data_IF_948266869143
#
_entry.id   IF_948266869143
#
_cell.length_a   1.000
_cell.length_b   1.000
_cell.length_c   1.000
_cell.angle_alpha   90.00
_cell.angle_beta   90.00
_cell.angle_gamma   90.00
#
_symmetry.space_group_name_H-M   'P 1'
#
loop_
_entity.id
_entity.type
_entity.pdbx_description
1 polymer ?
#
# COMPACT_ATOMS: atom_id res chain seq x y z
N UNK A 1 10.26 -8.52 -44.83
CA UNK A 1 10.28 -8.45 -43.34
C UNK A 1 9.76 -9.15 -42.21
N UNK A 2 10.10 -10.32 -41.54
CA UNK A 2 9.39 -10.66 -40.50
C UNK A 2 8.34 -9.98 -39.83
N UNK A 3 7.28 -10.20 -39.59
CA UNK A 3 6.67 -9.09 -38.89
C UNK A 3 6.34 -9.71 -37.75
N UNK A 4 7.06 -10.96 -37.00
CA UNK A 4 6.71 -11.59 -35.77
C UNK A 4 8.04 -11.43 -34.79
N UNK A 5 8.08 -11.51 -33.36
CA UNK A 5 9.13 -12.09 -32.57
C UNK A 5 9.54 -13.11 -32.75
N UNK A 6 8.27 -14.35 -32.93
CA UNK A 6 8.73 -15.68 -32.72
C UNK A 6 9.46 -16.00 -33.77
N UNK A 7 8.88 -15.10 -35.18
CA UNK A 7 9.79 -15.72 -36.39
C UNK A 7 11.27 -15.45 -36.17
N UNK A 8 11.78 -14.09 -35.23
CA UNK A 8 13.06 -14.22 -34.99
C UNK A 8 13.46 -14.90 -34.08
N UNK A 9 12.99 -16.04 -33.55
CA UNK A 9 13.83 -16.51 -32.86
C UNK A 9 14.47 -16.18 -31.59
N UNK A 10 14.17 -15.06 -31.19
CA UNK A 10 14.18 -14.25 -30.00
C UNK A 10 13.38 -14.41 -28.86
N UNK A 11 12.31 -15.32 -28.58
CA UNK A 11 11.83 -16.33 -27.87
C UNK A 11 11.75 -17.29 -27.81
N UNK A 12 12.44 -18.17 -27.09
CA UNK A 12 12.02 -20.02 -26.70
C UNK A 12 10.90 -19.67 -25.90
N UNK A 13 9.53 -20.34 -26.30
CA UNK A 13 8.03 -20.54 -25.54
C UNK A 13 8.94 -21.97 -24.63
N UNK A 14 8.90 -21.87 -23.46
CA UNK A 14 8.90 -23.00 -22.25
C UNK A 14 7.98 -23.59 -22.43
N UNK A 15 7.32 -24.36 -23.38
CA UNK A 15 5.85 -24.65 -22.85
C UNK A 15 6.06 -25.79 -21.61
N UNK A 16 6.07 -25.35 -20.41
CA UNK A 16 6.08 -26.30 -19.72
C UNK A 16 5.64 -25.10 -18.37
N UNK A 17 4.87 -24.76 -17.84
CA UNK A 17 4.60 -24.71 -16.16
C UNK A 17 3.11 -25.45 -15.99
N UNK A 18 3.43 -26.13 -15.37
CA UNK A 18 2.54 -26.74 -14.57
C UNK A 18 1.41 -25.60 -14.04
N UNK A 19 0.40 -25.36 -14.29
CA UNK A 19 -0.52 -24.56 -13.39
C UNK A 19 -1.09 -25.67 -12.81
N UNK A 20 -0.97 -26.33 -11.91
CA UNK A 20 -1.40 -26.90 -10.59
C UNK A 20 -2.99 -25.95 -10.59
N UNK A 21 -3.84 -26.73 -10.94
CA UNK A 21 -5.66 -26.05 -10.87
C UNK A 21 -5.82 -26.33 -9.31
N UNK A 22 -5.25 -25.24 -8.62
CA UNK A 22 -5.54 -25.29 -7.35
C UNK A 22 -7.33 -24.31 -7.93
N UNK A 23 -7.89 -24.72 -8.24
CA UNK A 23 -9.65 -24.68 -8.68
C UNK A 23 -10.00 -24.42 -7.25
N UNK A 24 -10.07 -23.34 -6.29
CA UNK A 24 -10.89 -23.07 -5.19
C UNK A 24 -11.79 -21.80 -5.67
N UNK A 25 -12.97 -21.18 -5.47
CA UNK A 25 -13.81 -20.80 -6.04
C UNK A 25 -13.03 -19.20 -5.50
N UNK A 26 -12.43 -18.22 -6.60
CA UNK A 26 -12.03 -17.21 -6.41
C UNK A 26 -12.69 -15.78 -6.92
N UNK A 27 -12.95 -14.65 -6.39
CA UNK A 27 -13.81 -13.84 -6.62
C UNK A 27 -12.72 -12.58 -7.37
N UNK A 28 -13.08 -11.53 -8.29
CA UNK A 28 -12.17 -11.03 -8.62
C UNK A 28 -13.22 -10.04 -9.54
N UNK A 29 -12.35 -8.86 -8.66
CA UNK A 29 -13.29 -7.17 -9.29
C UNK A 29 -12.07 -6.52 -9.72
N UNK A 30 -12.33 -5.89 -11.48
CA UNK A 30 -11.55 -4.93 -11.61
C UNK A 30 -12.13 -3.58 -10.94
N UNK A 31 -10.80 -2.83 -10.83
CA UNK A 31 -10.82 -1.52 -10.15
C UNK A 31 -10.16 -0.63 -11.42
N UNK A 32 -10.57 0.65 -11.69
CA UNK A 32 -10.32 1.76 -12.05
C UNK A 32 -10.50 2.96 -11.82
N UNK A 33 -9.49 4.29 -11.87
CA UNK A 33 -9.27 5.37 -11.46
C UNK A 33 -10.52 5.79 -10.03
N UNK A 34 -11.30 6.46 -9.88
CA UNK A 34 -12.11 6.87 -9.26
C UNK A 34 -12.69 5.34 -8.19
N UNK A 35 -12.95 4.06 -8.69
CA UNK A 35 -12.63 2.78 -7.92
C UNK A 35 -12.24 2.65 -6.84
N UNK A 36 -11.06 3.26 -7.21
CA UNK A 36 -9.59 2.84 -6.41
C UNK A 36 -10.05 3.80 -4.79
N UNK A 37 -10.80 5.50 -5.01
CA UNK A 37 -11.46 5.41 -3.18
C UNK A 37 -12.81 4.62 -2.94
N UNK A 38 -13.94 4.20 -4.08
CA UNK A 38 -14.81 3.92 -3.20
C UNK A 38 -14.95 2.13 -3.38
N UNK A 39 -13.93 1.80 -3.85
CA UNK A 39 -14.00 0.25 -3.55
C UNK A 39 -12.81 -0.54 -3.24
N UNK A 40 -11.63 0.81 -2.47
CA UNK A 40 -10.68 -0.09 -2.28
C UNK A 40 -9.92 0.80 -1.24
N UNK A 41 -10.19 2.13 -0.94
CA UNK A 41 -9.77 3.17 0.27
C UNK A 41 -11.31 2.57 1.40
N UNK A 42 -12.04 2.79 0.81
CA UNK A 42 -13.37 2.48 1.58
C UNK A 42 -13.35 0.96 2.43
N UNK A 43 -12.62 0.10 1.79
CA UNK A 43 -12.67 -0.94 2.41
C UNK A 43 -11.50 -1.15 3.76
N UNK A 44 -11.13 -0.25 3.48
CA UNK A 44 -9.60 0.01 4.66
C UNK A 44 -10.74 0.49 6.07
N UNK A 45 -12.07 1.63 5.65
CA UNK A 45 -12.74 2.22 6.80
C UNK A 45 -13.28 0.70 7.15
N UNK A 46 -13.83 -0.53 6.54
CA UNK A 46 -14.65 -1.10 7.52
C UNK A 46 -13.58 -2.64 8.13
N UNK A 47 -12.56 -2.60 7.89
CA UNK A 47 -11.63 -3.54 8.23
C UNK A 47 -11.78 -3.64 9.96
N UNK A 48 -11.72 -4.97 10.34
CA UNK A 48 -12.11 -5.44 11.63
C UNK A 48 -10.65 -5.78 12.87
N UNK A 49 -9.33 -5.79 11.97
CA UNK A 49 -8.87 -7.28 12.58
C UNK A 49 -7.36 -7.01 12.16
N UNK A 50 -7.04 -6.73 10.89
CA UNK A 50 -6.08 -6.02 10.28
C UNK A 50 -5.96 -5.94 8.89
N UNK A 51 -5.50 -4.90 8.99
CA UNK A 51 -5.18 -3.73 7.52
C UNK A 51 -3.62 -3.96 7.27
N UNK A 52 -2.58 -4.59 5.90
CA UNK A 52 -1.27 -4.72 5.70
C UNK A 52 -1.56 -4.58 4.29
N UNK A 53 -0.23 -3.33 4.08
CA UNK A 53 0.05 -2.70 3.19
C UNK A 53 1.04 -2.74 2.70
N UNK A 54 1.78 -2.63 1.13
CA UNK A 54 2.65 -2.55 0.95
C UNK A 54 2.46 -1.63 -0.08
N UNK A 55 3.22 -0.83 -0.06
CA UNK A 55 3.15 0.57 -1.00
C UNK A 55 4.56 0.87 -1.47
N UNK A 56 4.89 1.49 -2.89
CA UNK A 56 6.13 2.14 -3.32
C UNK A 56 6.36 3.45 -2.32
N UNK A 57 4.92 4.32 -2.52
CA UNK A 57 4.84 6.16 -1.94
C UNK A 57 3.81 6.12 -0.98
N UNK A 58 3.88 6.11 0.02
CA UNK A 58 3.27 6.50 0.97
C UNK A 58 3.27 8.16 1.72
N UNK A 59 2.07 8.41 0.92
CA UNK A 59 2.08 10.16 1.76
C UNK A 59 0.89 10.19 2.76
N UNK A 60 0.93 11.03 3.54
CA UNK A 60 -0.05 11.99 4.37
C UNK A 60 -1.07 12.55 3.36
N UNK A 61 -2.29 12.50 3.19
CA UNK A 61 -2.82 13.01 3.03
C UNK A 61 -4.32 13.29 3.83
N UNK A 62 -5.17 13.95 3.07
CA UNK A 62 -7.14 14.41 3.41
C UNK A 62 -8.00 12.95 2.93
N UNK A 63 -8.13 12.29 4.00
CA UNK A 63 -9.10 11.56 3.32
C UNK A 63 -10.42 11.34 4.07
N UNK A 64 -11.63 11.14 3.59
CA UNK A 64 -12.92 11.51 3.73
C UNK A 64 -13.23 10.50 4.38
N UNK A 65 -14.35 10.07 5.45
CA UNK A 65 -15.24 9.19 6.21
C UNK A 65 -16.37 9.86 5.98
N UNK A 66 -17.22 8.58 5.76
CA UNK A 66 -19.17 8.78 5.87
C UNK A 66 -19.16 8.55 7.24
N UNK A 67 -19.98 9.58 7.72
CA UNK A 67 -20.56 9.44 9.14
C UNK A 67 -22.35 10.04 9.32
N UNK A 68 -22.56 9.31 10.55
CA UNK A 68 -24.17 9.59 10.64
C UNK A 68 -24.59 11.12 10.44
N UNK A 69 -23.28 12.41 10.48
CA UNK A 69 -23.86 13.48 10.63
C UNK A 69 -23.06 14.15 9.43
N UNK A 70 -22.88 13.26 8.32
CA UNK A 70 -22.24 14.20 7.01
C UNK A 70 -20.39 13.43 6.26
N UNK A 71 -19.44 13.88 6.30
CA UNK A 71 -18.23 13.62 5.63
C UNK A 71 -17.28 13.94 6.59
N UNK A 72 -17.00 13.62 7.24
CA UNK A 72 -15.33 13.87 8.34
C UNK A 72 -14.31 14.05 7.44
N UNK A 73 -13.31 14.87 7.61
CA UNK A 73 -12.01 14.75 7.02
C UNK A 73 -10.87 14.75 8.07
N UNK A 74 -10.06 13.92 8.02
CA UNK A 74 -8.74 13.53 9.03
C UNK A 74 -7.69 13.19 7.72
N UNK A 75 -6.39 13.37 8.80
CA UNK A 75 -5.38 13.14 7.91
C UNK A 75 -5.00 11.44 7.75
N UNK A 76 -4.64 10.95 7.06
CA UNK A 76 -3.94 9.10 7.19
C UNK A 76 -3.55 8.59 8.31
N UNK A 77 -2.71 10.01 8.85
CA UNK A 77 -2.08 9.15 9.98
C UNK A 77 -3.31 9.13 11.05
N UNK A 78 -4.02 10.25 11.40
CA UNK A 78 -5.43 10.09 12.35
C UNK A 78 -6.25 8.95 12.20
N UNK A 79 -6.36 8.53 10.80
CA UNK A 79 -7.48 7.55 10.41
C UNK A 79 -6.35 6.37 10.39
N UNK A 80 -5.33 6.29 10.70
CA UNK A 80 -4.37 4.99 11.25
C UNK A 80 -5.06 5.27 12.34
N UNK A 81 -4.48 5.98 13.22
CA UNK A 81 -5.04 5.97 14.56
C UNK A 81 -6.31 5.47 15.24
N UNK A 82 -7.40 5.93 14.67
CA UNK A 82 -8.55 5.13 14.94
C UNK A 82 -8.61 3.97 14.69
N UNK A 83 -8.25 3.26 13.30
CA UNK A 83 -7.85 1.80 13.23
C UNK A 83 -7.06 0.98 14.30
N UNK A 84 -6.44 1.70 14.60
CA UNK A 84 -5.38 0.84 16.10
C UNK A 84 -6.29 0.92 17.42
N UNK A 85 -6.87 2.26 17.74
CA UNK A 85 -7.74 2.09 18.41
C UNK A 85 -8.55 1.52 18.80
N UNK A 86 -9.27 1.16 17.54
CA UNK A 86 -10.32 -0.39 17.47
C UNK A 86 -9.83 -1.27 17.74
N UNK A 87 -8.91 -1.76 17.37
CA UNK A 87 -8.15 -3.02 17.98
C UNK A 87 -7.85 -3.27 16.60
N UNK A 88 -7.65 -2.79 15.50
CA UNK A 88 -6.92 -3.37 14.57
C UNK A 88 -5.78 -3.03 14.24
N UNK A 89 -5.08 -4.53 13.70
CA UNK A 89 -3.09 -4.70 13.44
C UNK A 89 -3.05 -3.60 11.90
N UNK A 90 -2.43 -2.85 12.15
CA UNK A 90 -1.77 -2.14 10.52
C UNK A 90 -0.61 -2.42 10.53
N UNK A 91 -0.28 -2.84 10.06
CA UNK A 91 1.02 -3.39 8.96
C UNK A 91 1.42 -2.81 7.70
N UNK A 92 2.62 -1.55 7.89
CA UNK A 92 2.61 -0.84 6.26
C UNK A 92 4.02 -0.94 5.91
N UNK A 93 4.38 -1.51 5.12
CA UNK A 93 5.91 -1.62 4.54
C UNK A 93 5.99 -0.64 2.71
N UNK A 94 6.97 0.49 3.20
CA UNK A 94 7.10 1.09 1.77
C UNK A 94 8.47 1.68 1.63
N UNK A 95 8.57 2.30 -0.16
CA UNK A 95 9.99 2.50 0.01
C UNK A 95 10.08 4.12 0.37
N UNK A 96 8.80 4.91 0.45
CA UNK A 96 9.24 6.39 0.45
C UNK A 96 8.40 6.50 1.76
N UNK A 97 8.85 6.40 3.22
CA UNK A 97 8.28 6.61 4.34
C UNK A 97 7.82 8.18 4.95
N UNK A 98 9.20 8.87 3.85
CA UNK A 98 9.81 9.79 5.08
C UNK A 98 8.94 11.15 5.77
N UNK A 99 8.27 11.09 4.17
CA UNK A 99 6.91 12.38 4.57
C UNK A 99 5.69 11.95 5.63
N UNK A 100 5.73 11.28 5.51
CA UNK A 100 3.93 10.58 6.55
C UNK A 100 4.85 10.27 8.01
N UNK A 101 6.01 9.75 8.21
CA UNK A 101 6.84 9.21 9.15
C UNK A 101 7.05 10.69 10.12
N UNK A 102 7.55 11.57 9.24
CA UNK A 102 8.07 13.22 9.79
C UNK A 102 6.50 13.65 10.27
N UNK A 103 5.40 13.79 9.92
CA UNK A 103 4.07 14.51 9.73
C UNK A 103 3.86 13.52 11.14
N UNK A 104 3.33 12.46 11.10
CA UNK A 104 3.04 11.28 12.18
C UNK A 104 3.90 11.85 13.63
N UNK A 105 5.46 11.19 13.47
CA UNK A 105 5.91 12.00 14.76
C UNK A 105 5.77 13.24 15.28
N UNK A 106 5.58 14.28 14.54
CA UNK A 106 5.15 15.61 15.03
C UNK A 106 4.05 16.21 15.16
N UNK A 107 3.03 15.30 14.76
CA UNK A 107 1.15 15.85 15.20
C UNK A 107 0.77 14.28 15.42
N UNK A 108 0.80 13.03 15.22
CA UNK A 108 0.44 11.78 15.66
C UNK A 108 1.14 11.00 16.49
N UNK A 109 2.23 11.40 17.32
CA UNK A 109 2.93 10.34 17.66
C UNK A 109 2.38 8.98 18.19
N UNK A 110 1.13 9.30 18.77
CA UNK A 110 0.40 8.49 19.39
C UNK A 110 0.74 6.81 18.58
N UNK A 111 0.21 7.58 17.23
CA UNK A 111 0.33 6.37 16.16
C UNK A 111 1.73 5.60 16.36
N UNK A 112 2.80 6.21 16.37
CA UNK A 112 4.06 5.72 15.93
C UNK A 112 3.94 4.68 17.20
N UNK A 113 4.00 5.25 18.50
CA UNK A 113 3.84 4.38 19.76
C UNK A 113 3.12 3.38 19.79
N UNK A 114 2.00 3.00 19.44
CA UNK A 114 1.05 2.23 19.59
C UNK A 114 1.20 0.87 18.68
N UNK A 115 1.27 -0.28 19.62
CA UNK A 115 2.03 -1.71 19.04
C UNK A 115 1.02 -2.26 17.94
N UNK A 116 -0.17 -2.02 17.77
CA UNK A 116 -1.22 -2.05 16.38
C UNK A 116 -0.55 -1.40 15.21
N UNK A 117 0.52 -0.52 15.47
CA UNK A 117 0.66 0.00 13.98
C UNK A 117 2.77 -0.20 14.09
N UNK A 118 2.79 -0.45 12.87
CA UNK A 118 4.33 -1.25 12.09
C UNK A 118 3.57 -0.47 10.82
N UNK A 119 5.39 0.53 11.03
CA UNK A 119 5.78 1.05 9.76
C UNK A 119 7.17 0.65 9.25
N UNK A 120 7.55 -0.30 8.12
CA UNK A 120 8.88 -0.76 7.68
C UNK A 120 9.23 -0.26 6.25
N UNK A 121 10.32 0.05 5.90
CA UNK A 121 11.06 0.97 4.99
C UNK A 121 11.83 -0.69 4.11
N UNK A 122 11.62 -0.35 2.92
CA UNK A 122 12.22 -1.30 1.77
C UNK A 122 12.44 -0.47 0.71
N UNK A 123 13.83 -0.47 0.18
CA UNK A 123 13.97 0.51 -0.40
C UNK A 123 13.81 -0.48 -2.30
N UNK A 124 13.46 -1.46 -2.24
CA UNK A 124 13.12 -2.34 -2.99
C UNK A 124 11.92 -2.47 -3.50
N UNK A 125 10.68 -2.01 -2.55
CA UNK A 125 9.65 -2.61 -2.26
C UNK A 125 8.80 -1.61 -3.24
N UNK A 126 8.59 -1.36 -4.51
CA UNK A 126 7.53 -1.32 -5.40
C UNK A 126 6.07 -1.87 -5.47
N UNK A 127 5.71 -3.00 -4.83
CA UNK A 127 4.53 -3.29 -4.81
C UNK A 127 3.28 -2.10 -4.28
N UNK A 128 1.93 -2.30 -4.83
CA UNK A 128 0.89 -1.62 -4.16
C UNK A 128 -0.26 -2.70 -4.17
N UNK A 129 -0.16 -3.40 -2.67
CA UNK A 129 -0.85 -4.42 -2.67
C UNK A 129 -1.56 -3.93 -0.89
N UNK A 130 -2.84 -4.36 -0.76
CA UNK A 130 -3.21 -3.80 0.31
C UNK A 130 -4.05 -5.40 0.54
N UNK A 131 -4.06 -5.56 2.09
CA UNK A 131 -5.05 -6.86 2.40
C UNK A 131 -5.72 -6.52 3.57
N UNK A 132 -6.86 -7.02 3.33
CA UNK A 132 -7.94 -6.57 4.23
C UNK A 132 -8.59 -7.18 4.90
N UNK A 133 -8.49 -7.79 6.08
CA UNK A 133 -8.76 -9.06 7.63
C UNK A 133 -8.35 -10.02 6.94
N UNK A 134 -7.40 -10.05 6.53
CA UNK A 134 -6.78 -11.61 5.58
C UNK A 134 -7.51 -12.18 4.77
N UNK A 135 -8.80 -11.92 4.08
CA UNK A 135 -9.78 -12.26 3.30
C UNK A 135 -9.81 -11.65 2.20
N UNK A 136 -9.49 -10.34 2.03
CA UNK A 136 -9.72 -10.00 0.76
C UNK A 136 -8.25 -9.38 0.13
N UNK A 137 -7.90 -8.71 -0.93
CA UNK A 137 -6.59 -7.95 -1.33
C UNK A 137 -6.96 -7.09 -2.55
N UNK A 138 -6.45 -6.16 -2.53
CA UNK A 138 -6.21 -5.26 -3.91
C UNK A 138 -4.76 -5.22 -4.09
N UNK A 139 -4.38 -5.70 -5.63
CA UNK A 139 -2.73 -5.41 -6.50
C UNK A 139 -3.54 -4.99 -7.63
N UNK A 140 -2.23 -3.60 -7.51
CA UNK A 140 -2.34 -3.02 -8.97
C UNK A 140 -1.39 -1.54 -9.24
N UNK A 141 -1.90 -0.41 -9.83
CA UNK A 141 -1.01 0.80 -9.38
C UNK A 141 -0.95 1.56 -8.66
N UNK A 142 -2.00 1.74 -7.61
CA UNK A 142 -2.36 2.67 -6.72
C UNK A 142 -0.99 2.77 -5.22
N UNK A 143 -0.44 3.43 -5.35
CA UNK A 143 0.09 3.80 -4.19
C UNK A 143 -1.16 4.46 -3.40
N UNK A 144 -0.63 4.78 -2.10
CA UNK A 144 -0.68 5.26 -0.69
C UNK A 144 -0.85 6.88 -0.74
N UNK A 145 -1.57 7.62 -1.97
CA UNK A 145 -1.53 8.87 -1.94
C UNK A 145 -2.82 9.67 -2.26
N UNK A 146 -2.89 10.79 -2.17
CA UNK A 146 -4.28 11.77 -2.71
C UNK A 146 -4.42 11.31 -4.31
N UNK A 147 -3.31 11.44 -4.98
CA UNK A 147 -3.48 10.81 -6.68
C UNK A 147 -4.24 9.39 -7.35
N UNK A 148 -3.72 8.57 -6.33
CA UNK A 148 -3.98 7.64 -6.45
C UNK A 148 -5.07 7.01 -6.05
N UNK A 149 -4.90 6.57 -4.74
CA UNK A 149 -6.12 6.11 -3.84
C UNK A 149 -6.58 7.07 -3.30
N UNK A 150 -6.55 8.45 -3.02
CA UNK A 150 -7.47 9.22 -2.49
C UNK A 150 -8.55 9.92 -2.64
N UNK A 151 -9.00 10.94 -2.03
CA UNK A 151 -10.48 11.55 -3.02
C UNK A 151 -9.92 12.82 -3.53
N UNK A 152 -10.03 12.81 -4.87
CA UNK A 152 -10.03 13.73 -6.19
C UNK A 152 -11.27 14.45 -7.01
N UNK A 153 -11.03 15.40 -7.39
CA UNK A 153 -12.01 15.56 -8.41
C UNK A 153 -11.59 14.70 -9.93
N UNK A 154 -12.58 14.77 -10.70
CA UNK A 154 -12.60 14.32 -12.20
C UNK A 154 -11.68 15.00 -12.50
N UNK A 155 -10.72 14.17 -13.64
CA UNK A 155 -9.65 15.41 -14.42
C UNK A 155 -8.08 15.63 -13.46
N UNK A 156 -7.84 15.42 -12.13
CA UNK A 156 -7.15 15.51 -11.42
C UNK A 156 -6.09 14.46 -11.18
N UNK A 157 -6.54 13.25 -11.25
CA UNK A 157 -6.39 11.61 -10.85
C UNK A 157 -5.26 11.05 -11.74
N UNK A 158 -4.75 10.27 -11.32
CA UNK A 158 -3.47 9.65 -12.25
C UNK A 158 -4.74 8.65 -12.76
N UNK A 159 -4.52 7.60 -13.94
CA UNK A 159 -5.19 6.92 -14.41
C UNK A 159 -4.13 5.13 -13.55
N UNK A 160 -5.57 4.90 -13.35
CA UNK A 160 -4.90 3.83 -12.24
C UNK A 160 -6.12 2.39 -12.03
N UNK A 161 -5.00 1.34 -12.52
CA UNK A 161 -5.91 0.17 -12.76
C UNK A 161 -5.38 -0.65 -11.32
N UNK A 162 -6.38 -1.94 -11.39
CA UNK A 162 -5.76 -3.01 -10.11
C UNK A 162 -7.25 -4.26 -10.48
N UNK A 163 -7.04 -5.20 -9.05
CA UNK A 163 -8.36 -6.03 -8.78
C UNK A 163 -8.07 -6.15 -7.46
N UNK A 164 -9.33 -5.88 -6.80
CA UNK A 164 -9.55 -6.80 -5.73
C UNK A 164 -10.05 -8.32 -6.05
N UNK A 165 -9.30 -9.18 -5.46
CA UNK A 165 -9.30 -10.27 -5.04
C UNK A 165 -9.68 -11.00 -3.93
N UNK A 166 -10.60 -12.16 -3.65
CA UNK A 166 -10.42 -13.01 -2.64
C UNK A 166 -10.71 -14.25 -2.91
N UNK A 167 -10.53 -15.63 -1.79
CA UNK A 167 -10.85 -16.74 -2.24
C UNK A 167 -9.41 -17.29 -1.40
N UNK A 168 -9.82 -18.64 -0.93
CA UNK A 168 -8.29 -19.30 0.09
C UNK A 168 -7.40 -19.24 -0.76
N UNK A 169 -7.27 -19.89 -2.24
CA UNK A 169 -5.69 -20.22 -2.61
C UNK A 169 -5.04 -18.40 -3.07
N UNK A 170 -5.68 -17.38 -3.43
CA UNK A 170 -5.49 -15.83 -3.77
C UNK A 170 -4.94 -15.52 -2.68
N UNK A 171 -5.53 -15.69 -1.43
CA UNK A 171 -5.53 -15.07 0.01
C UNK A 171 -3.89 -15.75 0.51
N UNK A 172 -3.93 -17.16 0.38
CA UNK A 172 -2.94 -17.97 0.85
C UNK A 172 -1.20 -17.01 -0.08
N UNK A 173 -1.81 -17.16 -1.09
CA UNK A 173 -0.37 -16.76 -2.29
C UNK A 173 -0.02 -15.00 -1.49
N UNK A 174 -1.02 -14.26 -1.97
CA UNK A 174 -1.10 -12.78 -1.46
C UNK A 174 -0.47 -12.80 0.13
N UNK A 175 -1.29 -13.21 0.99
CA UNK A 175 -0.26 -13.23 2.54
C UNK A 175 0.82 -14.03 2.48
N UNK A 176 1.39 -14.89 1.80
CA UNK A 176 2.58 -15.33 1.97
C UNK A 176 4.16 -14.39 1.40
N UNK A 177 3.33 -13.76 0.29
CA UNK A 177 4.24 -12.86 -0.69
C UNK A 177 4.36 -11.41 0.18
N UNK A 178 3.32 -10.96 0.87
CA UNK A 178 3.55 -9.80 1.67
C UNK A 178 3.83 -10.20 2.96
N UNK A 179 4.47 -11.59 4.04
CA UNK A 179 4.79 -12.14 4.30
C UNK A 179 6.26 -12.12 4.47
N UNK A 180 6.66 -12.56 3.02
CA UNK A 180 8.22 -13.00 2.56
C UNK A 180 8.85 -11.37 2.16
N UNK A 181 7.80 -10.21 2.07
CA UNK A 181 8.26 -8.59 1.79
C UNK A 181 8.56 -8.19 3.29
N UNK A 182 7.76 -8.40 4.01
CA UNK A 182 7.64 -7.96 5.25
C UNK A 182 8.99 -8.56 6.18
N UNK A 183 8.91 -9.58 6.41
CA UNK A 183 10.15 -10.28 6.84
C UNK A 183 11.44 -10.05 6.01
N UNK A 184 11.90 -10.08 5.24
CA UNK A 184 12.70 -9.52 4.07
C UNK A 184 13.90 -9.37 5.06
N UNK A 185 15.24 -10.66 4.80
CA UNK A 185 16.25 -9.26 5.99
C UNK A 185 17.13 -7.99 6.04
N UNK A 186 16.65 -7.87 4.18
CA UNK A 186 17.13 -6.23 3.60
C UNK A 186 15.83 -5.60 3.96
N UNK A 187 14.73 -5.68 4.83
CA UNK A 187 14.22 -4.88 5.59
C UNK A 187 14.45 -4.63 6.95
N UNK A 188 15.40 -3.76 6.99
CA UNK A 188 16.65 -3.14 7.80
C UNK A 188 17.63 -4.06 8.67
N UNK A 189 18.47 -4.76 7.81
CA UNK A 189 19.69 -5.17 8.22
C UNK A 189 20.55 -3.11 8.11
N UNK A 190 19.51 -2.07 7.92
CA UNK A 190 19.94 -1.20 7.98
C UNK A 190 19.12 -0.18 9.04
N UNK A 191 19.13 -0.54 10.20
CA UNK A 191 19.04 -0.02 11.31
C UNK A 191 18.20 1.17 11.58
N UNK A 192 17.46 1.71 12.09
CA UNK A 192 16.94 3.07 12.23
C UNK A 192 18.48 3.96 12.45
N UNK A 193 19.55 3.69 12.56
CA UNK A 193 20.78 4.90 12.70
C UNK A 193 20.98 5.55 11.37
N UNK A 194 20.69 4.97 10.25
CA UNK A 194 20.54 5.20 8.82
C UNK A 194 18.91 5.62 8.44
N UNK A 195 18.02 5.63 9.46
CA UNK A 195 16.93 6.47 9.41
C UNK A 195 16.94 7.60 9.86
N UNK A 196 17.63 7.56 10.91
CA UNK A 196 17.93 9.33 11.70
C UNK A 196 18.83 9.98 10.65
N UNK A 197 19.86 9.20 10.41
CA UNK A 197 21.08 9.82 9.18
C UNK A 197 20.07 10.69 8.10
N UNK A 198 19.14 9.96 7.32
CA UNK A 198 18.41 10.75 6.49
C UNK A 198 17.30 11.63 6.42
N UNK A 199 16.39 11.26 7.89
CA UNK A 199 16.00 12.04 8.39
C UNK A 199 16.54 13.32 8.91
N UNK A 200 17.85 13.68 9.23
CA UNK A 200 18.55 14.43 9.54
C UNK A 200 18.90 14.81 8.06
N UNK A 201 19.90 14.47 6.49
CA UNK A 201 20.04 14.96 5.47
C UNK A 201 18.79 15.73 4.96
N UNK A 202 17.40 15.32 4.87
CA UNK A 202 16.49 15.58 4.70
C UNK A 202 15.65 17.01 5.05
N UNK A 203 15.63 17.08 6.56
CA UNK A 203 15.44 18.48 7.51
C UNK A 203 16.65 19.23 6.50
N UNK A 204 17.90 19.47 6.71
CA UNK A 204 18.80 20.13 6.11
C UNK A 204 18.62 20.44 4.88
N UNK A 205 18.03 19.65 3.55
CA UNK A 205 17.76 19.82 2.44
C UNK A 205 16.15 21.02 2.22
N UNK A 206 15.39 20.58 3.00
CA UNK A 206 14.23 21.50 3.18
C UNK A 206 14.34 23.08 3.65
N UNK A 207 15.25 22.73 5.28
CA UNK A 207 16.03 24.10 5.33
C UNK A 207 16.62 25.38 4.31
N UNK A 208 17.15 24.71 3.16
CA UNK A 208 18.34 25.54 2.01
C UNK A 208 16.97 25.70 1.23
N UNK A 209 15.96 25.38 1.02
CA UNK A 209 14.91 25.77 -0.13
C UNK A 209 14.21 26.99 0.54
N UNK A 210 14.05 26.97 1.37
CA UNK A 210 13.28 28.04 2.09
C UNK A 210 14.18 29.37 2.63
N UNK A 211 15.09 29.87 2.29
CA UNK A 211 15.97 30.72 2.08
C UNK A 211 16.25 31.86 0.96
#
# INVERSE_FOLDING_TARGET
MPKDLAELGLIKMDSDSNIEKFQTEASFCYVEDEEHYTQVFKRMTEVKHSLKIATANLKNFNVFIEADGGVETMRLCDFFLLLVERGVHVQVVCMKPFGFYLYAKKNCPQLLENPLFELRYNDRNHMKMFVFDDECAYIGSANITSAAIGKRASGKRNHEAGILLSGPTMMQATLKHFEKVWNDPDILKSSWKRFAKMANEFKAKIMVEEV
#
